data_IF_780140660658
#
_entry.id   IF_780140660658
#
_cell.length_a   1.000
_cell.length_b   1.000
_cell.length_c   1.000
_cell.angle_alpha   90.00
_cell.angle_beta   90.00
_cell.angle_gamma   90.00
#
_symmetry.space_group_name_H-M   'P 1'
#
loop_
_entity.id
_entity.type
_entity.pdbx_description
1 polymer ?
#
# COMPACT_ATOMS: atom_id res chain seq x y z
N UNK A 1 -18.32 -39.31 -41.22
CA UNK A 1 -18.85 -38.09 -40.64
C UNK A 1 -17.35 -38.04 -40.11
N UNK A 2 -16.88 -36.69 -40.47
CA UNK A 2 -17.21 -35.71 -41.67
C UNK A 2 -15.76 -34.70 -41.88
N UNK A 3 -14.93 -35.36 -43.22
CA UNK A 3 -13.83 -34.27 -43.76
C UNK A 3 -13.76 -33.07 -43.97
N UNK A 4 -13.51 -31.99 -42.94
CA UNK A 4 -13.45 -30.61 -43.94
C UNK A 4 -11.90 -30.59 -44.83
N UNK A 5 -12.09 -29.93 -45.66
CA UNK A 5 -11.25 -30.04 -46.38
C UNK A 5 -10.77 -28.14 -46.20
N UNK A 6 -9.61 -28.17 -45.61
CA UNK A 6 -9.06 -26.52 -45.96
C UNK A 6 -8.63 -26.29 -47.30
N UNK A 7 -9.11 -25.16 -47.64
CA UNK A 7 -9.32 -24.08 -48.68
C UNK A 7 -7.81 -23.09 -48.69
N UNK A 8 -6.95 -22.89 -49.02
CA UNK A 8 -5.49 -22.33 -48.77
C UNK A 8 -6.03 -20.68 -49.73
N UNK A 9 -6.02 -19.79 -49.41
CA UNK A 9 -6.10 -18.49 -50.21
C UNK A 9 -4.63 -18.19 -50.43
N UNK A 10 -4.37 -18.07 -51.53
CA UNK A 10 -3.03 -17.69 -52.42
C UNK A 10 -3.50 -16.01 -52.56
N UNK A 11 -3.25 -15.20 -52.09
CA UNK A 11 -2.75 -14.02 -52.40
C UNK A 11 -2.33 -13.03 -53.53
N UNK A 12 -2.97 -12.83 -54.96
CA UNK A 12 -2.11 -12.30 -55.84
C UNK A 12 -1.66 -11.21 -55.75
N UNK A 13 -0.02 -11.92 -55.56
CA UNK A 13 0.84 -10.38 -55.52
C UNK A 13 0.92 -9.44 -56.84
N UNK A 14 0.12 -9.65 -57.61
CA UNK A 14 0.45 -8.56 -58.68
C UNK A 14 -0.61 -7.87 -58.53
N UNK A 15 -1.83 -8.28 -57.63
CA UNK A 15 -2.85 -7.14 -57.30
C UNK A 15 -2.54 -6.03 -56.00
N UNK A 16 -1.37 -6.83 -55.03
CA UNK A 16 -0.40 -5.37 -54.37
C UNK A 16 0.47 -4.68 -55.00
N UNK A 17 1.06 -5.07 -56.07
CA UNK A 17 1.94 -4.48 -56.65
C UNK A 17 1.18 -3.32 -57.44
N UNK A 18 0.46 -3.51 -58.14
CA UNK A 18 -0.84 -2.43 -58.40
C UNK A 18 -1.22 -1.80 -58.00
N UNK A 19 -1.57 -1.96 -56.97
CA UNK A 19 -2.05 -0.61 -56.02
C UNK A 19 -1.20 -0.21 -55.58
N UNK A 20 0.24 -0.55 -55.21
CA UNK A 20 1.34 0.02 -54.61
C UNK A 20 1.97 1.14 -55.71
N UNK A 21 1.72 0.87 -56.71
CA UNK A 21 1.68 1.65 -58.04
C UNK A 21 1.32 2.69 -58.64
N UNK A 22 0.40 2.80 -58.11
CA UNK A 22 -1.09 3.58 -58.11
C UNK A 22 -0.97 4.92 -57.00
N UNK A 23 -0.15 4.68 -55.90
CA UNK A 23 0.07 5.84 -55.02
C UNK A 23 1.15 6.38 -56.17
N UNK A 24 0.51 8.17 -56.28
CA UNK A 24 1.22 8.87 -57.02
C UNK A 24 2.47 9.31 -56.39
N UNK A 25 3.44 9.81 -56.46
CA UNK A 25 5.12 10.26 -55.90
C UNK A 25 4.19 11.78 -55.43
N UNK A 26 3.37 12.48 -55.60
CA UNK A 26 2.77 13.79 -55.96
C UNK A 26 2.02 13.98 -54.44
N UNK A 27 1.78 12.77 -54.00
CA UNK A 27 0.52 12.29 -52.77
C UNK A 27 1.96 12.24 -51.39
N UNK A 28 3.09 11.92 -51.67
CA UNK A 28 3.79 11.57 -50.52
C UNK A 28 4.45 12.78 -50.84
N UNK A 29 5.36 13.69 -51.61
CA UNK A 29 5.33 15.23 -51.37
C UNK A 29 4.67 15.80 -50.62
N UNK A 30 3.33 16.00 -51.00
CA UNK A 30 2.39 16.55 -50.12
C UNK A 30 2.14 16.38 -48.71
N UNK A 31 2.22 15.39 -48.49
CA UNK A 31 2.28 14.80 -47.09
C UNK A 31 3.50 15.21 -46.28
N UNK A 32 5.11 15.22 -46.62
CA UNK A 32 5.83 15.78 -46.34
C UNK A 32 6.08 16.74 -45.89
N UNK A 33 5.49 17.90 -47.26
CA UNK A 33 5.25 19.18 -47.02
C UNK A 33 4.54 19.76 -46.04
N UNK A 34 2.69 19.02 -46.01
CA UNK A 34 2.30 19.56 -44.70
C UNK A 34 3.48 19.46 -42.98
N UNK A 35 3.60 18.03 -42.79
CA UNK A 35 4.44 17.74 -42.17
C UNK A 35 5.88 18.55 -41.51
N UNK A 36 6.30 19.08 -42.50
CA UNK A 36 7.23 20.12 -42.11
C UNK A 36 6.77 21.97 -42.06
N UNK A 37 6.03 21.59 -42.28
CA UNK A 37 5.53 23.27 -42.43
C UNK A 37 4.32 23.36 -40.43
N UNK A 38 4.42 21.97 -40.42
CA UNK A 38 3.88 22.09 -38.92
C UNK A 38 4.79 22.08 -37.94
N UNK A 39 5.78 21.76 -38.19
CA UNK A 39 7.18 21.31 -37.45
C UNK A 39 7.64 23.21 -37.15
N UNK A 40 7.70 23.88 -38.38
CA UNK A 40 7.95 25.28 -38.01
C UNK A 40 6.99 26.43 -37.74
N UNK A 41 5.84 25.34 -37.68
CA UNK A 41 4.86 26.55 -37.05
C UNK A 41 5.03 26.54 -35.30
N UNK A 42 5.43 25.03 -34.75
CA UNK A 42 5.30 24.79 -33.91
C UNK A 42 6.54 24.95 -32.91
N UNK A 43 8.20 25.38 -33.87
CA UNK A 43 8.97 26.05 -33.39
C UNK A 43 8.89 28.03 -32.82
N UNK A 44 8.03 28.36 -33.60
CA UNK A 44 7.91 29.64 -33.05
C UNK A 44 7.29 30.32 -31.96
N UNK A 45 6.25 29.10 -30.82
CA UNK A 45 5.69 29.77 -29.90
C UNK A 45 6.52 28.68 -28.87
N UNK A 46 7.90 28.89 -29.12
CA UNK A 46 9.01 28.41 -27.19
C UNK A 46 8.96 30.14 -26.86
N UNK A 47 8.08 29.88 -26.31
CA UNK A 47 8.47 31.21 -25.06
C UNK A 47 9.98 30.93 -24.29
N UNK A 48 10.82 31.67 -24.12
CA UNK A 48 11.67 31.64 -23.17
C UNK A 48 11.77 31.14 -21.74
N UNK A 49 12.81 30.47 -21.60
CA UNK A 49 12.64 29.44 -20.49
C UNK A 49 12.43 30.64 -19.01
N UNK A 50 11.01 30.10 -18.69
CA UNK A 50 10.80 31.21 -17.07
C UNK A 50 11.53 30.58 -16.06
N UNK A 51 12.89 31.66 -16.19
CA UNK A 51 13.46 31.49 -14.86
C UNK A 51 12.55 32.15 -13.81
N UNK A 52 12.99 30.86 -12.75
CA UNK A 52 12.71 30.64 -11.23
C UNK A 52 11.25 30.39 -11.38
N UNK A 53 10.93 28.67 -11.84
CA UNK A 53 9.74 27.88 -11.59
C UNK A 53 9.62 27.71 -10.42
N UNK A 54 8.58 27.78 -9.26
CA UNK A 54 8.14 27.40 -7.95
C UNK A 54 9.37 25.78 -7.74
N UNK A 55 9.97 26.78 -6.90
CA UNK A 55 11.26 25.15 -6.19
C UNK A 55 10.37 25.02 -4.84
N UNK A 56 9.05 25.10 -5.06
CA UNK A 56 7.97 24.52 -3.60
C UNK A 56 8.19 22.91 -3.67
N UNK A 57 8.72 22.74 -2.11
CA UNK A 57 9.00 21.44 -2.21
C UNK A 57 10.34 20.44 -2.40
N UNK A 58 11.37 21.26 -2.73
CA UNK A 58 12.77 20.98 -2.76
C UNK A 58 13.55 20.41 -1.67
N UNK A 59 13.03 20.98 -0.03
CA UNK A 59 13.53 20.63 1.24
C UNK A 59 12.53 19.50 1.36
N UNK A 60 11.37 19.01 0.91
CA UNK A 60 10.78 17.89 1.15
C UNK A 60 11.76 16.39 0.95
N UNK A 61 12.97 16.80 0.75
CA UNK A 61 13.98 15.25 0.47
C UNK A 61 14.23 15.33 2.00
N UNK A 62 14.57 16.25 2.85
CA UNK A 62 14.89 15.73 4.18
C UNK A 62 14.05 15.22 5.17
N UNK A 63 12.77 14.79 4.48
CA UNK A 63 11.89 13.98 5.30
C UNK A 63 12.32 12.35 5.23
N UNK A 64 13.64 12.08 3.98
CA UNK A 64 14.10 10.69 4.63
C UNK A 64 15.43 10.81 5.13
N UNK A 65 15.77 11.56 5.72
CA UNK A 65 16.96 11.80 6.59
C UNK A 65 16.66 12.26 7.69
N UNK A 66 15.50 12.75 8.29
CA UNK A 66 14.61 12.90 9.35
C UNK A 66 14.16 11.88 10.43
N UNK A 67 14.49 11.77 11.45
CA UNK A 67 13.36 10.94 12.12
C UNK A 67 11.92 11.56 12.80
N UNK A 68 10.92 11.37 12.75
CA UNK A 68 9.81 11.92 12.89
C UNK A 68 9.47 11.44 14.59
N UNK A 69 8.79 12.50 15.20
CA UNK A 69 8.29 12.11 16.38
C UNK A 69 7.24 11.58 16.41
N UNK A 70 6.69 9.89 17.23
CA UNK A 70 5.15 9.45 16.43
C UNK A 70 3.80 10.51 16.52
N UNK A 71 3.69 11.64 17.12
CA UNK A 71 2.83 12.60 16.48
C UNK A 71 3.12 13.11 15.00
N UNK A 72 4.11 13.02 14.85
CA UNK A 72 4.48 13.78 13.08
C UNK A 72 4.83 12.63 11.88
N UNK A 73 4.70 11.43 12.38
CA UNK A 73 4.97 10.19 10.77
C UNK A 73 4.21 10.28 10.48
N UNK A 74 2.78 10.53 10.16
CA UNK A 74 1.65 10.37 9.29
C UNK A 74 2.36 12.16 8.37
N UNK A 75 2.43 13.10 8.59
CA UNK A 75 2.68 14.65 7.86
C UNK A 75 3.79 14.05 7.13
N UNK A 76 5.27 13.56 7.92
CA UNK A 76 6.25 13.19 7.57
C UNK A 76 6.14 12.16 6.34
N UNK A 77 5.58 11.23 6.31
CA UNK A 77 4.78 9.94 5.80
C UNK A 77 4.70 10.72 4.30
N UNK A 78 3.24 11.33 3.96
CA UNK A 78 2.92 12.38 3.37
C UNK A 78 3.64 12.82 2.73
N UNK A 79 4.96 13.52 3.27
CA UNK A 79 5.86 14.29 2.71
C UNK A 79 6.56 13.24 1.77
N UNK A 80 7.37 12.26 2.61
CA UNK A 80 7.82 11.19 1.55
C UNK A 80 7.12 10.97 0.42
N UNK A 81 5.63 10.16 0.66
CA UNK A 81 5.14 10.03 -0.44
C UNK A 81 4.91 10.80 -1.73
N UNK A 82 4.64 12.37 -1.41
CA UNK A 82 5.38 13.43 -2.67
C UNK A 82 6.40 13.33 -3.47
N UNK A 83 7.42 13.48 -2.61
CA UNK A 83 8.82 12.95 -3.32
C UNK A 83 9.27 12.04 -3.77
N UNK A 84 8.64 10.68 -3.33
CA UNK A 84 8.36 9.54 -4.54
C UNK A 84 7.85 9.92 -5.77
N UNK A 85 6.34 10.61 -5.89
CA UNK A 85 6.26 11.16 -7.55
C UNK A 85 7.38 11.52 -8.69
N UNK A 86 8.17 12.61 -7.54
CA UNK A 86 9.43 13.19 -8.54
C UNK A 86 10.65 12.66 -8.74
N UNK A 87 11.10 11.69 -7.51
CA UNK A 87 12.27 11.03 -7.50
C UNK A 87 12.19 9.87 -8.47
N UNK A 88 11.89 9.72 -9.34
CA UNK A 88 12.43 9.02 -10.35
C UNK A 88 13.17 9.41 -11.52
N UNK A 89 12.23 10.98 -11.63
CA UNK A 89 13.28 11.66 -12.88
C UNK A 89 12.64 13.56 -11.73
N UNK A 90 13.81 13.29 -10.79
CA UNK A 90 14.24 14.72 -10.39
C UNK A 90 14.25 16.22 -11.05
N UNK A 91 13.78 16.88 -10.53
CA UNK A 91 13.77 18.11 -11.83
C UNK A 91 15.16 18.68 -12.03
N UNK A 92 15.83 19.16 -12.52
CA UNK A 92 17.14 19.09 -12.74
C UNK A 92 17.82 20.43 -11.91
N UNK A 93 16.80 21.32 -11.43
CA UNK A 93 16.65 22.39 -10.29
C UNK A 93 16.58 21.90 -8.89
N UNK A 94 16.31 20.59 -8.80
CA UNK A 94 15.94 20.04 -7.81
C UNK A 94 17.94 19.47 -7.35
N UNK A 95 18.36 18.65 -8.44
CA UNK A 95 19.69 18.13 -8.35
C UNK A 95 20.64 18.89 -8.34
N UNK A 96 20.51 20.33 -8.70
CA UNK A 96 21.46 21.31 -8.76
C UNK A 96 21.56 22.53 -7.70
N UNK A 97 20.27 22.14 -6.56
CA UNK A 97 20.09 23.30 -5.72
C UNK A 97 21.43 23.24 -4.60
N UNK A 98 21.86 24.13 -4.06
CA UNK A 98 23.08 24.44 -3.09
C UNK A 98 23.04 23.48 -1.87
N UNK A 99 21.78 23.63 -1.32
CA UNK A 99 21.18 23.22 0.39
C UNK A 99 20.94 21.58 -0.06
N UNK A 100 20.15 21.23 -0.73
CA UNK A 100 19.12 20.02 -1.13
C UNK A 100 19.93 19.33 -2.24
N UNK A 101 20.25 19.44 -2.87
CA UNK A 101 20.89 18.73 -4.11
C UNK A 101 21.56 17.46 -4.19
N UNK A 102 22.11 17.54 -3.10
CA UNK A 102 22.79 16.30 -2.85
C UNK A 102 22.42 15.07 -2.07
N UNK A 103 21.30 15.58 -1.32
CA UNK A 103 20.05 14.68 -0.89
C UNK A 103 19.34 13.94 -1.71
N UNK A 104 19.11 15.21 -2.41
CA UNK A 104 17.52 14.23 -3.88
C UNK A 104 19.06 13.53 -4.56
N UNK A 105 20.52 13.96 -4.95
CA UNK A 105 21.05 12.87 -5.78
C UNK A 105 21.25 11.52 -4.92
N UNK A 106 21.41 11.48 -3.65
CA UNK A 106 21.57 10.49 -3.01
C UNK A 106 20.19 9.45 -2.74
N UNK A 107 19.25 10.12 -2.61
CA UNK A 107 17.80 9.37 -2.71
C UNK A 107 17.37 8.92 -3.77
N UNK A 108 17.87 9.59 -5.22
CA UNK A 108 17.53 8.78 -6.29
C UNK A 108 18.44 8.24 -6.94
N UNK A 109 19.55 7.99 -6.38
CA UNK A 109 20.61 7.20 -7.01
C UNK A 109 20.20 5.80 -6.30
N UNK A 110 20.21 5.93 -4.72
CA UNK A 110 19.49 4.76 -4.19
C UNK A 110 18.28 4.41 -4.50
N UNK A 111 17.41 4.55 -5.20
CA UNK A 111 15.69 4.40 -5.56
C UNK A 111 16.08 3.80 -6.92
N UNK A 112 17.12 3.99 -7.80
CA UNK A 112 17.15 3.66 -9.04
C UNK A 112 17.84 2.20 -8.70
N UNK A 113 19.15 2.39 -7.63
CA UNK A 113 19.93 0.98 -7.84
C UNK A 113 18.75 -0.19 -7.00
N UNK A 114 17.56 0.64 -6.30
CA UNK A 114 16.89 -0.52 -5.91
C UNK A 114 16.21 -1.15 -7.22
N UNK A 115 15.32 0.20 -7.77
CA UNK A 115 14.67 -0.65 -8.92
C UNK A 115 15.33 -1.59 -10.21
N UNK A 116 16.55 -1.10 -9.99
CA UNK A 116 17.36 -2.36 -11.15
C UNK A 116 17.73 -3.45 -10.49
N UNK A 117 17.64 -3.81 -9.01
CA UNK A 117 17.66 -5.20 -7.77
C UNK A 117 15.98 -5.79 -8.36
N UNK A 118 15.45 -4.66 -7.60
CA UNK A 118 13.49 -5.40 -8.22
C UNK A 118 13.39 -6.27 -9.61
N UNK A 119 13.94 -5.19 -10.55
CA UNK A 119 14.21 -5.86 -11.89
C UNK A 119 14.47 -7.13 -12.21
N UNK A 120 16.22 -7.31 -11.81
CA UNK A 120 16.64 -8.76 -11.85
C UNK A 120 15.93 -9.64 -10.82
N UNK A 121 15.71 -9.52 -9.86
CA UNK A 121 15.16 -10.60 -8.86
C UNK A 121 13.78 -10.79 -9.24
N UNK A 122 13.08 -10.28 -10.04
CA UNK A 122 11.98 -10.53 -10.80
C UNK A 122 11.84 -10.92 -12.38
N UNK A 123 13.18 -11.26 -12.74
CA UNK A 123 13.33 -11.71 -14.30
C UNK A 123 13.06 -10.66 -15.42
N UNK A 124 13.18 -9.47 -14.68
CA UNK A 124 13.27 -8.50 -15.95
C UNK A 124 14.62 -7.96 -16.08
N UNK A 125 15.14 -8.70 -16.91
CA UNK A 125 16.60 -8.68 -17.52
C UNK A 125 17.06 -7.26 -18.37
N UNK A 126 16.07 -7.41 -18.79
CA UNK A 126 16.37 -5.65 -20.02
C UNK A 126 15.55 -4.60 -20.00
N UNK A 127 15.63 -3.72 -19.80
CA UNK A 127 14.42 -2.56 -20.02
C UNK A 127 15.23 -1.20 -20.18
N UNK A 128 14.84 -0.23 -20.93
CA UNK A 128 14.99 1.08 -21.61
C UNK A 128 14.84 2.44 -20.20
N UNK A 129 13.88 2.37 -19.83
CA UNK A 129 13.69 2.82 -19.33
C UNK A 129 12.18 2.60 -17.89
N UNK A 130 12.03 3.69 -16.86
CA UNK A 130 11.07 2.79 -15.72
C UNK A 130 9.85 4.24 -15.44
N UNK A 131 8.50 3.73 -15.52
CA UNK A 131 7.93 5.00 -14.89
C UNK A 131 7.58 4.59 -13.81
N UNK A 132 6.89 5.67 -12.60
CA UNK A 132 5.94 5.40 -11.52
C UNK A 132 4.88 6.16 -11.71
N UNK A 133 3.76 5.17 -11.08
CA UNK A 133 2.59 5.58 -11.12
C UNK A 133 2.22 5.42 -9.68
N UNK A 134 2.33 6.40 -9.05
CA UNK A 134 2.06 6.43 -7.27
C UNK A 134 0.38 5.79 -6.88
N UNK A 135 -0.20 5.23 -6.58
CA UNK A 135 -0.99 4.49 -5.65
C UNK A 135 -1.53 5.18 -4.24
N UNK A 136 -2.53 5.93 -4.43
CA UNK A 136 -3.11 6.11 -2.76
C UNK A 136 -4.24 6.31 -2.37
N UNK A 137 -4.45 6.48 -1.57
CA UNK A 137 -5.93 6.13 -0.57
C UNK A 137 -6.56 4.37 -0.47
N UNK A 138 -7.83 4.60 -0.10
CA UNK A 138 -8.39 3.30 0.21
C UNK A 138 -8.63 2.29 -0.53
N UNK A 139 -8.20 2.55 -2.05
CA UNK A 139 -8.84 1.46 -3.16
C UNK A 139 -7.63 0.63 -3.51
N UNK A 140 -6.45 0.79 -3.01
CA UNK A 140 -5.28 0.17 -3.49
C UNK A 140 -4.54 -0.21 -2.36
N UNK A 141 -3.82 -1.50 -2.17
CA UNK A 141 -3.04 -1.55 -0.98
C UNK A 141 -1.39 -1.66 -1.57
N UNK A 142 -1.15 -1.12 -1.66
CA UNK A 142 0.59 -0.81 -2.12
C UNK A 142 0.35 0.76 -2.57
N UNK A 143 1.42 1.22 -2.26
CA UNK A 143 2.00 2.98 -2.88
C UNK A 143 2.25 3.79 -4.10
N UNK A 144 2.83 2.44 -5.23
CA UNK A 144 3.22 2.67 -6.54
C UNK A 144 3.21 1.56 -7.39
N UNK A 145 2.93 1.69 -8.42
CA UNK A 145 3.28 0.92 -9.90
C UNK A 145 4.32 1.41 -10.48
N UNK A 146 5.30 0.36 -10.47
CA UNK A 146 6.64 0.51 -11.23
C UNK A 146 6.30 0.03 -12.54
N UNK A 147 6.19 0.48 -13.99
CA UNK A 147 6.18 -0.04 -14.95
C UNK A 147 7.67 0.05 -15.73
N UNK A 148 8.62 -1.06 -16.20
CA UNK A 148 9.61 -1.58 -17.11
C UNK A 148 8.71 -1.62 -18.44
N UNK A 149 9.98 -0.29 -19.00
CA UNK A 149 9.43 -0.83 -20.32
C UNK A 149 10.64 -1.16 -21.10
N UNK A 150 10.51 -2.29 -22.06
CA UNK A 150 11.56 -2.65 -22.96
C UNK A 150 11.16 -3.00 -24.30
N UNK A 151 12.23 -3.34 -24.84
CA UNK A 151 11.64 -3.56 -26.64
C UNK A 151 10.77 -4.69 -26.85
N UNK A 152 10.80 -5.82 -25.33
CA UNK A 152 9.48 -6.72 -26.10
C UNK A 152 8.42 -6.46 -25.20
N UNK A 153 8.50 -5.45 -24.56
CA UNK A 153 6.77 -4.67 -24.25
C UNK A 153 7.30 -4.31 -22.75
N UNK A 154 6.01 -4.37 -22.03
CA UNK A 154 6.13 -3.72 -20.42
C UNK A 154 5.98 -4.70 -19.23
N UNK A 155 6.48 -4.46 -18.62
CA UNK A 155 6.45 -5.45 -17.10
C UNK A 155 6.14 -4.22 -16.25
N UNK A 156 5.24 -4.53 -14.74
CA UNK A 156 4.37 -4.00 -13.71
C UNK A 156 4.85 -4.63 -12.39
N UNK A 157 5.40 -3.95 -11.24
CA UNK A 157 5.61 -3.92 -10.15
C UNK A 157 4.92 -3.49 -8.91
N UNK A 158 4.11 -3.72 -8.09
CA UNK A 158 3.00 -2.83 -7.02
C UNK A 158 4.46 -2.95 -6.02
N UNK A 159 4.49 -1.93 -5.82
CA UNK A 159 5.91 -1.26 -4.78
C UNK A 159 4.89 -0.80 -3.38
N UNK A 160 4.94 -1.05 -2.24
CA UNK A 160 4.72 -0.50 -0.87
C UNK A 160 6.10 0.17 -0.30
N UNK A 161 5.85 1.46 -0.13
CA UNK A 161 6.85 2.12 0.53
C UNK A 161 6.24 2.04 1.87
N UNK A 162 8.09 2.06 3.01
CA UNK A 162 8.33 2.48 4.26
C UNK A 162 9.30 2.56 4.49
N UNK A 163 9.31 3.61 5.64
CA UNK A 163 10.64 4.33 6.09
C UNK A 163 10.85 3.90 8.01
N UNK A 164 12.15 3.43 7.77
CA UNK A 164 12.66 2.67 8.83
C UNK A 164 12.49 1.46 8.43
N UNK A 165 13.30 0.43 9.13
CA UNK A 165 13.59 -0.90 9.24
C UNK A 165 14.38 -1.66 7.70
N UNK A 166 14.85 -2.50 7.86
CA UNK A 166 15.40 -3.19 6.86
C UNK A 166 14.78 -4.24 6.37
N UNK A 167 13.74 -4.89 6.90
CA UNK A 167 12.81 -6.21 6.09
C UNK A 167 11.66 -5.68 7.07
N UNK A 168 10.69 -6.59 6.53
CA UNK A 168 8.91 -6.40 7.08
C UNK A 168 9.21 -6.32 8.43
N UNK A 169 9.46 -7.55 9.06
CA UNK A 169 9.84 -7.60 10.34
C UNK A 169 10.15 -6.69 11.37
N UNK A 170 11.05 -5.99 10.98
CA UNK A 170 11.17 -4.53 11.89
C UNK A 170 9.97 -3.86 11.53
N UNK A 171 8.91 -3.61 10.92
CA UNK A 171 8.03 -2.81 11.04
C UNK A 171 6.47 -3.56 12.03
N UNK A 172 6.50 -1.87 12.64
CA UNK A 172 5.71 -2.15 13.88
C UNK A 172 3.99 -2.76 13.52
N UNK A 173 3.69 -2.51 11.67
CA UNK A 173 2.40 -2.88 11.09
C UNK A 173 3.03 -2.99 9.57
N UNK A 174 2.48 -3.95 8.90
CA UNK A 174 2.69 -4.08 7.23
C UNK A 174 1.27 -4.55 6.89
N UNK A 175 -0.02 -4.60 7.75
CA UNK A 175 -1.49 -4.63 7.49
C UNK A 175 -2.04 -4.34 8.64
N UNK A 176 -3.33 -4.02 7.66
CA UNK A 176 -4.33 -3.13 9.10
C UNK A 176 -5.83 -4.27 8.07
N UNK A 177 -6.27 -4.58 9.21
CA UNK A 177 -8.14 -5.12 9.08
C UNK A 177 -8.96 -4.67 9.80
N UNK A 178 -10.04 -4.39 9.59
CA UNK A 178 -11.16 -3.74 10.39
C UNK A 178 -11.56 -5.10 10.98
N UNK A 179 -12.39 -4.96 12.45
CA UNK A 179 -12.27 -6.45 13.07
C UNK A 179 -13.67 -6.64 12.78
N UNK A 180 -14.43 -6.17 11.63
CA UNK A 180 -15.92 -6.71 11.25
C UNK A 180 -15.53 -7.85 10.16
N UNK A 181 -14.07 -7.95 9.80
CA UNK A 181 -13.52 -8.89 8.45
C UNK A 181 -13.77 -10.76 9.58
N UNK A 182 -14.48 -11.36 9.09
CA UNK A 182 -15.07 -12.59 9.52
C UNK A 182 -14.18 -13.57 9.86
N UNK A 183 -13.08 -13.25 11.02
CA UNK A 183 -12.05 -14.10 11.18
C UNK A 183 -12.47 -14.91 12.47
N UNK A 184 -13.29 -14.87 13.08
CA UNK A 184 -14.03 -15.57 14.13
C UNK A 184 -15.42 -15.70 13.76
N UNK A 185 -16.33 -16.45 14.40
CA UNK A 185 -17.41 -16.49 14.14
C UNK A 185 -18.34 -15.39 14.93
N UNK A 186 -17.94 -14.37 15.89
CA UNK A 186 -18.31 -13.58 16.76
C UNK A 186 -17.40 -12.00 15.91
N UNK A 187 -17.62 -10.78 15.47
CA UNK A 187 -16.83 -10.00 15.04
C UNK A 187 -16.62 -8.89 16.72
N UNK A 188 -15.37 -8.51 16.46
CA UNK A 188 -15.16 -7.49 17.99
C UNK A 188 -16.14 -6.70 18.22
N UNK A 189 -16.98 -5.94 16.94
CA UNK A 189 -17.40 -4.91 17.15
C UNK A 189 -18.74 -5.10 17.58
N UNK A 190 -19.20 -6.37 16.98
CA UNK A 190 -20.67 -6.92 17.85
C UNK A 190 -20.44 -7.43 19.08
N UNK A 191 -19.34 -8.06 19.68
CA UNK A 191 -19.10 -8.15 20.89
C UNK A 191 -18.91 -6.73 21.91
N UNK A 192 -18.65 -5.84 21.30
CA UNK A 192 -18.54 -5.01 22.00
C UNK A 192 -19.74 -4.14 22.16
N UNK A 193 -20.68 -4.07 21.24
CA UNK A 193 -21.82 -3.40 21.29
C UNK A 193 -23.06 -4.16 22.69
N UNK A 194 -22.41 -5.45 22.26
CA UNK A 194 -23.71 -5.92 23.03
C UNK A 194 -23.47 -6.06 24.71
N UNK A 195 -21.78 -6.71 24.85
CA UNK A 195 -21.25 -6.80 26.09
C UNK A 195 -20.59 -5.71 27.04
N UNK A 196 -20.41 -4.47 26.71
CA UNK A 196 -19.23 -3.43 26.63
C UNK A 196 -19.52 -2.13 26.95
N UNK A 197 -20.52 -1.82 25.41
CA UNK A 197 -20.96 -0.67 25.09
C UNK A 197 -21.35 0.31 26.41
N UNK A 198 -22.52 -0.44 26.97
CA UNK A 198 -23.08 0.43 27.81
C UNK A 198 -22.43 0.22 29.08
N UNK A 199 -21.45 -0.40 29.54
CA UNK A 199 -20.36 -0.05 30.51
C UNK A 199 -19.66 0.94 30.47
N UNK A 200 -19.10 1.39 29.23
CA UNK A 200 -18.52 2.12 28.73
C UNK A 200 -18.94 3.48 28.39
N UNK A 201 -20.81 3.65 28.36
CA UNK A 201 -21.50 4.53 28.24
C UNK A 201 -21.63 4.83 30.12
N UNK A 202 -21.75 4.20 30.80
CA UNK A 202 -22.05 3.97 32.47
C UNK A 202 -21.19 4.83 33.06
N UNK A 203 -19.91 5.08 32.01
CA UNK A 203 -18.55 5.82 32.80
C UNK A 203 -18.58 7.39 33.00
N UNK A 204 -19.89 8.06 32.02
CA UNK A 204 -19.85 8.75 31.88
C UNK A 204 -21.29 9.50 31.49
N UNK A 205 -22.03 10.04 32.64
CA UNK A 205 -23.03 10.05 32.91
C UNK A 205 -24.09 11.33 31.70
N UNK A 206 -23.26 12.28 31.10
CA UNK A 206 -23.56 13.46 30.44
C UNK A 206 -23.54 12.55 28.97
N UNK A 207 -23.26 11.40 28.71
CA UNK A 207 -23.70 11.05 27.56
C UNK A 207 -25.09 10.72 27.24
N UNK A 208 -25.39 12.08 26.90
CA UNK A 208 -26.95 12.18 26.65
C UNK A 208 -27.75 11.24 25.48
N UNK A 209 -26.97 11.44 23.93
CA UNK A 209 -27.34 11.06 22.83
C UNK A 209 -27.65 9.61 22.59
N UNK A 210 -28.58 8.75 22.72
CA UNK A 210 -29.21 7.82 22.53
C UNK A 210 -27.72 6.55 21.67
N UNK A 211 -28.14 5.98 22.54
CA UNK A 211 -27.15 4.02 22.17
C UNK A 211 -27.91 4.35 20.74
N UNK A 212 -27.33 4.00 19.61
CA UNK A 212 -28.19 3.54 18.50
C UNK A 212 -28.00 2.24 18.22
N UNK A 213 -29.17 2.08 17.41
CA UNK A 213 -29.72 0.18 17.61
C UNK A 213 -28.63 -0.35 16.65
N UNK A 214 -28.63 -1.49 17.20
CA UNK A 214 -27.14 -2.62 16.63
C UNK A 214 -27.17 -2.34 15.16
N UNK A 215 -27.69 -2.31 14.16
CA UNK A 215 -27.87 -2.93 12.82
C UNK A 215 -27.22 -0.91 12.24
N UNK A 216 -27.70 -0.15 13.22
CA UNK A 216 -27.16 1.00 12.73
C UNK A 216 -25.70 1.21 13.47
N UNK A 217 -25.50 0.88 14.17
CA UNK A 217 -24.18 1.12 15.24
C UNK A 217 -23.23 0.02 14.57
N UNK A 218 -23.33 -1.22 13.91
CA UNK A 218 -22.63 -1.84 13.42
C UNK A 218 -21.94 -1.10 11.90
N UNK A 219 -22.95 -0.83 10.98
CA UNK A 219 -22.89 -0.22 9.94
C UNK A 219 -21.72 1.23 10.13
N UNK A 220 -21.95 2.25 11.48
CA UNK A 220 -20.85 3.36 11.17
C UNK A 220 -19.68 3.04 12.50
N UNK A 221 -19.76 2.13 13.23
CA UNK A 221 -18.38 1.71 13.73
C UNK A 221 -16.86 1.93 13.17
N UNK A 222 -16.97 1.14 11.89
CA UNK A 222 -15.89 1.25 11.28
C UNK A 222 -15.64 2.53 10.20
N UNK A 223 -16.27 3.48 10.64
CA UNK A 223 -16.26 4.70 10.14
C UNK A 223 -15.01 5.49 10.84
N UNK A 224 -14.50 6.89 9.48
CA UNK A 224 -13.44 7.51 10.49
C UNK A 224 -13.85 8.79 10.56
N UNK A 225 -15.20 9.00 10.42
CA UNK A 225 -16.03 10.17 10.67
C UNK A 225 -16.84 10.17 11.70
N UNK A 226 -16.25 11.12 12.96
CA UNK A 226 -17.08 10.92 13.95
C UNK A 226 -18.58 11.88 13.68
N UNK A 227 -18.79 12.36 13.12
CA UNK A 227 -19.90 13.44 12.44
C UNK A 227 -20.79 12.65 11.71
N UNK A 228 -20.74 11.59 11.86
CA UNK A 228 -21.54 10.11 10.87
C UNK A 228 -22.86 9.99 12.09
N UNK A 229 -22.95 10.22 13.57
CA UNK A 229 -23.94 10.22 14.13
C UNK A 229 -23.62 11.02 14.93
N UNK A 230 -24.95 11.71 16.00
CA UNK A 230 -24.43 12.87 17.22
C UNK A 230 -24.20 11.61 18.00
N UNK A 231 -24.68 10.54 18.27
CA UNK A 231 -23.85 9.69 19.71
C UNK A 231 -22.38 9.69 19.14
N UNK A 232 -21.92 9.44 17.88
CA UNK A 232 -20.25 9.54 17.79
C UNK A 232 -19.49 10.43 17.93
N UNK A 233 -20.36 11.66 17.38
CA UNK A 233 -19.91 12.90 17.91
C UNK A 233 -19.95 13.24 19.11
N UNK A 234 -21.14 12.76 19.94
CA UNK A 234 -20.70 13.24 21.47
C UNK A 234 -19.62 12.37 22.49
N UNK A 235 -19.63 10.94 22.05
CA UNK A 235 -18.43 10.51 22.45
C UNK A 235 -17.36 10.89 22.14
N UNK A 236 -17.34 11.50 21.28
CA UNK A 236 -15.87 11.71 20.93
C UNK A 236 -15.56 13.04 21.62
N UNK A 237 -16.61 14.05 21.52
CA UNK A 237 -15.90 15.36 22.07
C UNK A 237 -15.99 15.11 23.44
N UNK A 238 -16.74 13.99 24.16
CA UNK A 238 -16.26 13.48 25.89
C UNK A 238 -15.33 12.40 25.55
N UNK A 239 -14.26 12.22 24.87
CA UNK A 239 -13.13 11.15 24.82
C UNK A 239 -12.15 11.70 26.47
N UNK A 240 -11.84 12.71 26.85
CA UNK A 240 -10.89 13.28 27.52
C UNK A 240 -11.01 12.92 29.11
N UNK A 241 -13.01 12.95 29.17
CA UNK A 241 -13.33 12.77 30.51
C UNK A 241 -13.86 11.04 30.71
N UNK A 242 -13.28 10.74 31.75
CA UNK A 242 -13.41 9.70 32.80
C UNK A 242 -12.66 8.85 31.86
N UNK A 243 -11.18 8.91 31.11
CA UNK A 243 -10.60 8.66 30.14
C UNK A 243 -10.16 7.01 30.57
N UNK A 244 -9.76 7.00 32.23
CA UNK A 244 -8.76 6.36 32.93
C UNK A 244 -9.71 4.90 32.99
N UNK A 245 -11.34 5.37 33.49
CA UNK A 245 -12.32 3.89 33.73
C UNK A 245 -12.81 3.44 32.07
N UNK A 246 -12.92 4.59 30.91
CA UNK A 246 -13.36 4.41 29.65
C UNK A 246 -12.18 3.30 29.51
N UNK A 247 -10.65 3.87 29.39
CA UNK A 247 -10.18 3.03 29.06
C UNK A 247 -9.66 1.64 29.55
N UNK A 248 -9.83 1.27 30.63
CA UNK A 248 -10.21 0.33 31.31
C UNK A 248 -11.04 -0.98 30.85
N UNK A 249 -12.39 -0.26 30.65
CA UNK A 249 -13.40 -0.87 30.45
C UNK A 249 -13.06 -1.50 28.75
N UNK A 250 -12.54 -0.79 27.99
CA UNK A 250 -12.46 -1.03 26.79
C UNK A 250 -10.92 -2.45 26.63
N UNK A 251 -10.11 -2.35 27.41
CA UNK A 251 -8.63 -3.04 28.10
C UNK A 251 -9.42 -4.42 27.81
N UNK A 252 -10.57 -4.37 28.91
CA UNK A 252 -11.42 -5.69 29.34
C UNK A 252 -12.25 -6.46 28.57
N UNK A 253 -12.46 -5.27 28.08
CA UNK A 253 -13.29 -6.06 26.73
C UNK A 253 -12.55 -6.72 25.67
N UNK A 254 -11.23 -6.08 25.20
CA UNK A 254 -10.47 -6.90 24.34
C UNK A 254 -9.76 -8.22 24.88
N UNK A 255 -9.54 -8.22 26.07
CA UNK A 255 -8.73 -9.45 26.98
C UNK A 255 -9.66 -10.54 27.20
N UNK A 256 -10.50 -10.27 27.33
CA UNK A 256 -12.44 -11.27 27.31
C UNK A 256 -12.75 -11.39 25.79
N UNK A 257 -12.67 -11.06 25.29
CA UNK A 257 -12.97 -11.29 23.51
C UNK A 257 -11.92 -11.94 23.06
N UNK A 258 -10.68 -11.81 23.34
CA UNK A 258 -9.72 -12.70 22.87
C UNK A 258 -9.42 -14.18 23.25
N UNK A 259 -9.60 -14.22 24.87
CA UNK A 259 -9.78 -15.28 25.76
C UNK A 259 -11.21 -15.89 25.20
N UNK A 260 -12.14 -15.49 25.20
CA UNK A 260 -12.99 -16.23 24.58
C UNK A 260 -13.25 -16.86 23.20
N UNK A 261 -12.26 -16.02 21.87
CA UNK A 261 -12.91 -16.15 20.45
C UNK A 261 -11.24 -16.74 20.24
N UNK A 262 -10.01 -16.25 20.79
CA UNK A 262 -8.84 -16.36 20.44
C UNK A 262 -8.33 -17.42 19.86
N UNK A 263 -8.67 -18.40 20.27
CA UNK A 263 -8.53 -20.12 19.91
C UNK A 263 -8.77 -20.52 18.76
N UNK A 264 -10.22 -19.83 18.42
CA UNK A 264 -11.17 -20.70 17.15
C UNK A 264 -11.08 -19.59 16.03
N UNK A 265 -10.14 -18.92 16.07
CA UNK A 265 -9.55 -17.83 14.63
C UNK A 265 -9.86 -18.85 13.34
N UNK A 266 -10.29 -18.38 12.19
CA UNK A 266 -10.11 -18.91 10.92
C UNK A 266 -9.16 -18.58 10.41
N UNK A 267 -7.91 -19.51 10.35
CA UNK A 267 -6.83 -19.11 10.05
C UNK A 267 -6.93 -19.45 7.88
N UNK A 268 -7.80 -20.34 7.61
CA UNK A 268 -7.62 -19.91 6.37
C UNK A 268 -8.38 -19.12 5.48
N UNK A 269 -9.29 -17.99 6.34
CA UNK A 269 -9.78 -16.94 6.05
C UNK A 269 -9.12 -15.68 6.41
N UNK A 270 -8.09 -16.40 7.29
CA UNK A 270 -6.96 -14.81 7.77
C UNK A 270 -5.65 -15.24 6.60
N UNK A 271 -5.06 -16.14 6.19
CA UNK A 271 -3.85 -16.90 5.56
C UNK A 271 -4.83 -16.25 3.73
N UNK A 272 -5.96 -16.59 3.68
CA UNK A 272 -6.45 -15.58 2.15
C UNK A 272 -6.49 -14.02 2.43
N UNK A 273 -6.54 -13.24 3.23
CA UNK A 273 -6.68 -12.13 3.17
C UNK A 273 -5.30 -12.20 3.34
N UNK A 274 -4.08 -12.37 3.46
CA UNK A 274 -2.75 -12.01 3.79
C UNK A 274 -2.19 -12.18 1.98
N UNK A 275 -2.39 -13.59 1.87
CA UNK A 275 -2.19 -13.82 0.06
C UNK A 275 -2.83 -12.46 -0.66
N UNK A 276 -3.98 -12.70 -0.64
CA UNK A 276 -4.82 -11.21 -1.27
C UNK A 276 -4.42 -9.97 -1.26
N UNK A 277 -3.70 -9.69 0.09
CA UNK A 277 -2.99 -8.34 0.36
C UNK A 277 -1.83 -8.38 -0.16
N UNK A 278 -0.83 -9.10 -0.27
CA UNK A 278 0.76 -9.58 -0.25
C UNK A 278 1.04 -10.20 -1.38
N UNK A 279 0.95 -11.12 -1.77
CA UNK A 279 1.65 -12.03 -3.25
C UNK A 279 2.52 -11.35 -3.77
N UNK A 280 1.80 -10.57 -4.56
CA UNK A 280 2.61 -9.33 -5.88
C UNK A 280 3.20 -7.82 -5.07
N UNK A 281 3.45 -7.84 -3.59
CA UNK A 281 3.57 -6.65 -3.07
C UNK A 281 5.44 -6.73 -3.20
N UNK A 282 6.39 -5.29 -3.36
CA UNK A 282 7.46 -5.23 -2.89
C UNK A 282 7.32 -4.58 -1.76
N UNK A 283 8.30 -4.55 -0.69
CA UNK A 283 8.19 -3.64 0.39
C UNK A 283 9.68 -2.52 -0.46
N UNK A 284 10.15 -1.76 -0.54
CA UNK A 284 10.90 -0.82 -0.57
C UNK A 284 11.15 -0.03 1.02
N UNK A 285 12.22 -0.74 1.73
CA UNK A 285 12.39 0.08 3.15
C UNK A 285 13.42 1.01 2.93
N UNK A 286 13.36 2.39 3.31
CA UNK A 286 14.26 3.14 3.49
C UNK A 286 14.62 3.63 4.49
N UNK A 287 16.11 3.15 4.84
CA UNK A 287 17.02 2.79 6.38
C UNK A 287 18.50 3.50 5.96
N UNK A 288 18.97 4.16 6.71
CA UNK A 288 20.29 4.30 6.81
C UNK A 288 21.42 4.93 5.38
N UNK A 289 20.54 5.61 4.67
CA UNK A 289 20.64 6.28 3.57
C UNK A 289 20.49 5.25 2.25
N UNK A 290 20.13 4.06 2.28
CA UNK A 290 19.93 2.74 1.19
C UNK A 290 18.21 2.62 0.94
N UNK A 291 17.81 1.96 -0.12
CA UNK A 291 16.58 0.92 0.04
C UNK A 291 16.72 -0.35 0.29
N UNK A 292 16.07 -1.32 1.47
CA UNK A 292 16.15 -2.59 1.43
C UNK A 292 14.78 -2.81 0.63
N UNK A 293 14.77 -4.12 0.29
CA UNK A 293 13.89 -4.75 -0.68
C UNK A 293 13.62 -5.94 0.54
N UNK A 294 12.00 -6.02 0.44
CA UNK A 294 11.69 -7.61 1.55
C UNK A 294 10.45 -7.84 0.20
N UNK A 295 9.48 -8.99 0.28
CA UNK A 295 8.61 -9.42 0.13
C UNK A 295 8.00 -10.70 1.36
N UNK A 296 6.92 -10.97 1.28
CA UNK A 296 5.81 -11.48 2.10
C UNK A 296 6.22 -13.07 1.44
N UNK A 297 6.80 -14.01 1.51
CA UNK A 297 7.03 -15.30 0.91
C UNK A 297 5.80 -16.41 1.14
N UNK A 298 5.29 -17.11 0.20
CA UNK A 298 4.16 -18.36 -0.53
C UNK A 298 4.22 -18.82 0.95
N UNK A 299 5.75 -19.55 1.50
CA UNK A 299 5.68 -20.06 2.89
C UNK A 299 5.11 -19.31 4.19
N UNK A 300 5.01 -18.16 4.11
CA UNK A 300 5.00 -17.52 4.86
C UNK A 300 3.14 -17.09 5.09
N UNK A 301 3.09 -17.28 4.31
CA UNK A 301 1.47 -17.36 4.05
C UNK A 301 0.38 -18.24 4.09
N UNK A 302 0.63 -19.46 4.42
CA UNK A 302 0.04 -20.60 4.18
C UNK A 302 0.59 -21.31 5.86
N UNK A 303 -0.32 -22.17 6.09
CA UNK A 303 0.13 -23.31 7.39
C UNK A 303 -0.23 -22.64 8.56
N UNK A 304 -1.06 -22.32 9.11
CA UNK A 304 -1.12 -21.33 9.63
C UNK A 304 -1.30 -21.72 10.89
N UNK A 305 -1.04 -21.83 12.16
CA UNK A 305 -1.70 -22.43 13.55
C UNK A 305 -1.47 -21.45 14.78
N UNK A 306 -2.45 -21.26 15.24
CA UNK A 306 -2.56 -20.66 16.68
C UNK A 306 -1.16 -20.63 17.44
N UNK A 307 -0.53 -19.90 17.99
CA UNK A 307 0.39 -19.73 18.77
C UNK A 307 0.52 -19.33 19.92
N UNK A 308 -0.48 -17.80 20.45
CA UNK A 308 -0.38 -17.34 21.62
C UNK A 308 -1.28 -16.46 21.75
N UNK A 309 -2.06 -15.94 23.13
CA UNK A 309 -2.40 -14.81 23.25
C UNK A 309 -1.33 -13.45 24.01
N UNK A 310 -0.95 -12.49 23.79
CA UNK A 310 0.03 -11.75 24.99
C UNK A 310 -0.42 -10.70 25.00
N UNK A 311 -0.14 -10.42 26.39
CA UNK A 311 -0.62 -9.07 26.73
C UNK A 311 -2.27 -8.74 27.08
N UNK A 312 -3.08 -9.76 26.63
CA UNK A 312 -4.61 -9.77 26.69
C UNK A 312 -4.95 -8.96 25.25
N UNK A 313 -4.39 -8.38 24.35
CA UNK A 313 -4.66 -7.76 23.14
C UNK A 313 -3.95 -8.69 21.89
N UNK A 314 -3.33 -9.09 21.68
CA UNK A 314 -2.62 -9.88 20.83
C UNK A 314 -2.36 -11.34 20.68
N UNK A 315 -3.38 -11.21 19.25
CA UNK A 315 -3.06 -12.96 19.09
C UNK A 315 -2.07 -13.13 18.29
N UNK A 316 -1.65 -14.39 18.23
CA UNK A 316 -0.60 -14.84 17.81
C UNK A 316 -0.56 -15.78 16.98
N UNK A 317 -0.35 -16.28 15.60
CA UNK A 317 0.01 -16.96 14.59
C UNK A 317 0.94 -17.21 14.33
N UNK A 318 1.83 -18.30 14.43
CA UNK A 318 3.09 -19.27 13.50
C UNK A 318 2.41 -19.38 11.90
N UNK A 319 3.54 -19.56 11.44
CA UNK A 319 3.04 -20.05 9.99
C UNK A 319 5.08 -20.47 9.41
N UNK A 320 5.24 -21.26 8.44
CA UNK A 320 6.27 -21.89 8.07
C UNK A 320 6.29 -23.11 8.13
N UNK A 321 7.13 -24.09 7.07
CA UNK A 321 7.25 -25.55 7.94
C UNK A 321 8.60 -25.69 8.83
N UNK A 322 7.97 -26.65 9.76
CA UNK A 322 9.17 -27.62 10.52
C UNK A 322 10.13 -28.23 9.37
N UNK A 323 11.18 -27.99 8.76
CA UNK A 323 12.02 -28.75 8.42
C UNK A 323 11.30 -29.21 6.33
N UNK A 324 11.79 -28.49 5.69
CA UNK A 324 11.77 -29.12 4.80
C UNK A 324 13.00 -29.59 4.33
N UNK A 325 13.57 -30.63 4.07
CA UNK A 325 14.50 -31.73 4.00
C UNK A 325 16.08 -30.79 3.22
N UNK A 326 15.41 -29.99 2.17
CA UNK A 326 15.45 -29.47 1.23
C UNK A 326 16.17 -27.98 1.05
N UNK A 327 15.94 -27.66 2.08
CA UNK A 327 16.07 -25.87 2.31
C UNK A 327 17.15 -25.92 3.88
N UNK A 328 17.89 -24.94 3.42
CA UNK A 328 19.00 -24.86 4.24
C UNK A 328 18.93 -24.24 5.51
N UNK A 329 17.56 -23.33 5.58
CA UNK A 329 16.98 -23.29 7.38
C UNK A 329 15.71 -23.70 7.11
N UNK A 330 14.75 -24.14 7.82
CA UNK A 330 13.60 -23.77 8.54
C UNK A 330 13.81 -22.18 8.98
N UNK A 331 12.53 -20.77 8.73
CA UNK A 331 12.03 -20.26 9.18
C UNK A 331 11.09 -20.58 9.69
N UNK A 332 10.52 -19.96 10.71
CA UNK A 332 9.48 -19.75 11.46
C UNK A 332 8.82 -18.13 11.37
N UNK A 333 7.88 -18.08 11.11
CA UNK A 333 6.97 -16.47 11.14
C UNK A 333 5.88 -16.54 11.93
N UNK A 334 6.35 -15.49 12.88
CA UNK A 334 5.22 -14.91 13.58
C UNK A 334 4.37 -13.87 13.52
N UNK A 335 3.02 -14.48 13.15
CA UNK A 335 1.95 -13.25 12.61
C UNK A 335 1.97 -12.33 14.25
N UNK A 336 1.66 -11.22 14.60
CA UNK A 336 0.99 -10.77 15.72
C UNK A 336 -0.15 -9.75 15.60
N UNK A 337 -1.31 -10.37 15.57
CA UNK A 337 -2.75 -9.16 15.25
C UNK A 337 -2.95 -8.89 16.81
N UNK A 338 -2.86 -7.39 16.65
CA UNK A 338 -2.90 -6.35 17.72
C UNK A 338 -4.27 -6.41 17.94
N UNK A 339 -5.12 -6.56 19.01
CA UNK A 339 -6.67 -5.74 18.85
C UNK A 339 -6.62 -4.66 19.33
N UNK A 340 -7.14 -3.34 18.59
CA UNK A 340 -7.21 -2.24 19.17
C UNK A 340 -8.03 -1.45 17.97
N UNK A 341 -8.87 -0.18 18.99
CA UNK A 341 -9.48 0.60 18.39
C UNK A 341 -8.52 2.04 17.53
N UNK A 342 -8.83 2.11 16.20
CA UNK A 342 -7.63 3.33 15.50
C UNK A 342 -8.11 4.48 15.77
N UNK A 343 -9.40 4.43 15.87
CA UNK A 343 -10.01 5.59 15.99
C UNK A 343 -10.85 6.77 17.33
N UNK A 344 -9.80 6.89 18.48
CA UNK A 344 -10.20 7.00 19.39
C UNK A 344 -10.72 5.98 20.63
N UNK A 345 -10.50 5.11 21.78
CA UNK A 345 -10.00 4.32 22.55
C UNK A 345 -11.39 4.03 22.63
N UNK A 346 -12.30 2.38 22.01
CA UNK A 346 -13.66 2.34 22.27
C UNK A 346 -14.69 2.81 21.38
N UNK A 347 -14.52 4.20 20.88
CA UNK A 347 -15.42 5.29 20.23
C UNK A 347 -15.01 4.48 18.39
N UNK A 348 -14.64 4.22 17.75
CA UNK A 348 -14.39 4.24 16.25
C UNK A 348 -13.22 3.74 16.04
N UNK A 349 -13.73 2.55 14.70
CA UNK A 349 -12.73 1.78 13.51
C UNK A 349 -12.16 0.65 14.71
N UNK A 350 -12.83 -0.21 15.56
CA UNK A 350 -11.76 -1.28 16.20
C UNK A 350 -11.34 -1.97 15.05
N UNK A 351 -10.00 -2.78 15.06
CA UNK A 351 -9.29 -3.28 14.05
C UNK A 351 -8.24 -3.71 14.39
N UNK A 352 -7.93 -4.97 13.38
CA UNK A 352 -6.54 -6.03 14.09
C UNK A 352 -5.27 -4.98 13.20
N UNK A 353 -4.31 -4.61 13.88
CA UNK A 353 -3.01 -4.19 13.21
C UNK A 353 -1.88 -5.12 13.35
N UNK A 354 -1.58 -5.85 12.03
CA UNK A 354 -1.10 -6.81 11.75
C UNK A 354 0.43 -6.66 11.90
N UNK A 355 1.41 -7.13 12.10
CA UNK A 355 3.04 -7.63 12.52
C UNK A 355 3.76 -8.82 12.07
N UNK A 356 4.39 -8.47 11.63
CA UNK A 356 5.09 -10.20 11.27
C UNK A 356 7.06 -10.14 11.95
N UNK A 357 7.31 -11.28 12.60
CA UNK A 357 8.61 -11.60 12.77
C UNK A 357 8.88 -12.63 11.97
N UNK A 358 10.06 -12.94 11.18
CA UNK A 358 10.58 -14.51 10.94
C UNK A 358 12.05 -14.73 12.08
N UNK A 359 11.83 -16.20 12.49
CA UNK A 359 12.68 -16.59 13.59
C UNK A 359 13.24 -17.67 13.16
#
# INVERSE_FOLDING_TARGET
MTRRNGKTMTMDVNAVISALKAFQIDDLFQIMTAATTEVEQRTKDVKPPSTCEDMEGVADIEAFFTTSSRNLNDATNKVREKVLKVICQPPQAYLEHETYGQSWRTVHQAWNDALRRIATETGILEYTSTRIDVRGGRGFNYDADVTYFSEYGTSNRKIEFKNGGTNIGDLPQFLSLQAKIQLFEETYDSFWYEKYLDKYLACDAEITEPKPERELYLKKVTSTVYAITPFFAQLKSRELFFQKEKNEVVNASIADYLATYGHTINREAFSEKVKATQTDKIYLLWSNGTFHIDKVHEQEMTEMTFHSIKNGNILELKSGLKGSQNESRPFETIYGLLLRWRNHKGILNPAWQISMKRQ
#
